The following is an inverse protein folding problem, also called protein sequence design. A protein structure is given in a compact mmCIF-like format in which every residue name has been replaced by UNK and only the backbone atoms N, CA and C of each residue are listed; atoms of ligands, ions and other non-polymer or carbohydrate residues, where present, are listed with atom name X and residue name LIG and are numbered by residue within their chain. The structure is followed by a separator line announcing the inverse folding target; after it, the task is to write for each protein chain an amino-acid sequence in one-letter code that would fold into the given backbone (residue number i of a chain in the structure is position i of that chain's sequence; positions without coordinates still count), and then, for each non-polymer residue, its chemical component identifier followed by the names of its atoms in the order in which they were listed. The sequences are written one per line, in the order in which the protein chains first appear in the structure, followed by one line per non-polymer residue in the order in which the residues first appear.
data_IF_516536571208
#
_entry.id   IF_516536571208
#
_cell.length_a   1.000
_cell.length_b   1.000
_cell.length_c   1.000
_cell.angle_alpha   90.00
_cell.angle_beta   90.00
_cell.angle_gamma   90.00
#
_symmetry.space_group_name_H-M   'P 1'
#
loop_
_entity.id
_entity.type
_entity.pdbx_description
1 polymer ?
#
# COMPACT_ATOMS: atom_id res chain seq x y z
N UNK A 1 11.29 -0.97 -36.50
CA UNK A 1 11.43 0.76 -35.46
C UNK A 1 11.86 -0.03 -34.24
N UNK A 2 12.92 0.51 -33.18
CA UNK A 2 13.15 -0.06 -31.48
C UNK A 2 12.10 0.64 -31.30
N UNK A 3 11.18 -0.14 -30.30
CA UNK A 3 10.17 -0.08 -29.13
C UNK A 3 11.08 1.03 -27.85
N UNK A 4 11.24 2.30 -28.10
CA UNK A 4 11.92 3.60 -27.03
C UNK A 4 11.21 2.94 -25.75
N UNK A 5 11.90 2.36 -24.94
CA UNK A 5 12.34 1.76 -23.61
C UNK A 5 11.32 2.77 -22.51
N UNK A 6 10.21 2.65 -21.87
CA UNK A 6 9.08 3.38 -20.80
C UNK A 6 10.56 3.65 -19.54
N UNK A 7 11.87 2.45 -19.92
CA UNK A 7 12.23 2.52 -18.67
C UNK A 7 13.17 3.31 -17.90
N UNK A 8 12.82 5.17 -18.87
CA UNK A 8 13.83 6.07 -18.33
C UNK A 8 12.70 7.27 -17.23
N UNK A 9 11.63 7.06 -16.84
CA UNK A 9 10.56 7.75 -15.86
C UNK A 9 10.68 7.76 -15.03
N UNK A 10 11.09 8.79 -14.37
CA UNK A 10 11.72 8.71 -12.75
C UNK A 10 11.00 10.12 -12.33
N UNK A 11 9.43 9.68 -12.29
CA UNK A 11 8.89 11.11 -11.55
C UNK A 11 9.61 11.33 -10.16
N UNK A 12 9.58 12.77 -10.06
CA UNK A 12 9.63 13.23 -8.74
C UNK A 12 8.25 12.70 -7.67
N UNK A 13 7.35 13.06 -8.21
CA UNK A 13 5.88 12.77 -7.54
C UNK A 13 5.03 12.01 -8.33
N UNK A 14 4.28 10.97 -7.51
CA UNK A 14 3.57 10.38 -8.37
C UNK A 14 2.18 10.47 -7.19
N UNK A 15 1.06 10.69 -7.57
CA UNK A 15 -0.11 11.15 -7.37
C UNK A 15 -1.33 10.00 -7.38
N UNK A 16 -1.93 9.47 -6.34
CA UNK A 16 -3.00 8.65 -6.86
C UNK A 16 -4.33 9.53 -6.20
N UNK A 17 -4.97 9.78 -7.01
CA UNK A 17 -6.22 10.65 -7.13
C UNK A 17 -7.52 10.02 -7.11
N UNK A 18 -7.77 8.68 -7.54
CA UNK A 18 -8.89 8.00 -8.38
C UNK A 18 -8.94 6.73 -7.35
N UNK A 19 -8.96 7.11 -5.88
CA UNK A 19 -8.82 5.69 -5.08
C UNK A 19 -10.36 5.43 -5.32
N UNK A 20 -11.30 4.79 -6.14
CA UNK A 20 -12.80 4.72 -5.23
C UNK A 20 -12.97 3.38 -5.08
N UNK A 21 -13.82 2.86 -4.21
CA UNK A 21 -14.44 1.68 -4.64
C UNK A 21 -14.66 0.89 -5.88
N UNK A 22 -14.34 -0.40 -5.91
CA UNK A 22 -13.74 -1.16 -7.14
C UNK A 22 -12.05 -0.83 -7.44
N UNK A 23 -11.12 -0.09 -6.85
CA UNK A 23 -9.96 -0.32 -7.02
C UNK A 23 -9.60 -1.53 -6.32
N UNK A 24 -8.58 -2.16 -7.07
CA UNK A 24 -8.02 -3.41 -6.52
C UNK A 24 -6.75 -3.46 -5.77
N UNK A 25 -7.22 -3.01 -4.46
CA UNK A 25 -5.92 -2.58 -3.58
C UNK A 25 -5.02 -3.70 -3.33
N UNK A 26 -5.39 -5.05 -3.80
CA UNK A 26 -4.33 -5.97 -3.50
C UNK A 26 -3.14 -5.29 -4.37
N UNK A 27 -3.77 -5.51 -5.69
CA UNK A 27 -2.34 -5.43 -6.93
C UNK A 27 -1.84 -3.87 -6.30
N UNK A 28 -2.96 -2.74 -5.74
CA UNK A 28 -2.20 -1.22 -5.66
C UNK A 28 -1.00 -1.55 -4.64
N UNK A 29 -1.15 -2.46 -3.90
CA UNK A 29 -0.15 -2.49 -2.43
C UNK A 29 1.01 -2.84 -2.69
N UNK A 30 0.59 -4.25 -3.73
CA UNK A 30 1.53 -4.79 -4.55
C UNK A 30 2.63 -3.48 -5.62
N UNK A 31 1.96 -3.25 -6.00
CA UNK A 31 2.70 -1.41 -7.10
C UNK A 31 3.33 -0.88 -6.09
N UNK A 32 3.31 -0.26 -5.32
CA UNK A 32 3.40 0.79 -3.90
C UNK A 32 4.45 0.05 -2.97
N UNK A 33 4.83 -1.30 -3.09
CA UNK A 33 5.43 -1.62 -2.35
C UNK A 33 6.77 -1.56 -3.17
N UNK A 34 6.61 -2.13 -4.98
CA UNK A 34 7.49 -1.94 -5.44
C UNK A 34 8.18 -0.46 -6.05
N UNK A 35 7.48 0.99 -6.01
CA UNK A 35 7.63 2.46 -5.96
C UNK A 35 8.85 2.38 -4.24
N UNK A 36 8.19 1.97 -3.67
CA UNK A 36 9.41 1.78 -2.02
C UNK A 36 10.18 1.27 -2.09
N UNK A 37 10.77 0.15 -3.05
CA UNK A 37 11.73 -0.52 -2.74
C UNK A 37 13.11 -0.92 -3.77
N UNK A 38 12.32 0.52 -5.38
CA UNK A 38 13.33 0.38 -6.06
C UNK A 38 13.14 1.99 -6.51
N UNK A 39 12.47 2.86 -6.14
CA UNK A 39 12.55 4.54 -6.40
C UNK A 39 12.54 5.11 -5.49
N UNK A 40 13.51 5.00 -4.63
CA UNK A 40 13.60 5.70 -3.30
C UNK A 40 13.87 7.43 -3.16
N UNK A 41 13.74 8.26 -4.87
CA UNK A 41 14.07 9.29 -4.63
C UNK A 41 12.08 9.93 -4.96
N UNK A 42 11.58 9.05 -5.69
CA UNK A 42 9.86 9.28 -6.03
C UNK A 42 8.96 9.69 -4.80
N UNK A 43 8.26 10.64 -4.69
CA UNK A 43 7.66 10.82 -3.38
C UNK A 43 6.05 10.31 -4.04
N UNK A 44 5.61 9.14 -3.07
CA UNK A 44 4.36 8.52 -3.51
C UNK A 44 2.93 9.15 -2.79
N UNK A 45 2.33 9.85 -3.54
CA UNK A 45 1.09 10.73 -2.52
C UNK A 45 -0.20 10.08 -3.14
N UNK A 46 -1.18 9.55 -2.02
CA UNK A 46 -2.29 8.69 -2.45
C UNK A 46 -3.12 9.76 -1.16
N UNK A 47 -4.27 10.05 -2.40
CA UNK A 47 -5.63 10.67 -1.93
C UNK A 47 -7.05 10.19 -1.66
N UNK A 48 -7.29 10.12 -0.26
CA UNK A 48 -8.48 9.55 -0.14
C UNK A 48 -9.74 10.52 0.11
N UNK A 49 -10.75 9.38 0.11
CA UNK A 49 -11.75 9.90 0.61
C UNK A 49 -11.96 9.44 2.07
N UNK A 50 -13.00 10.31 3.12
CA UNK A 50 -12.88 11.00 4.15
C UNK A 50 -13.30 8.87 4.59
N UNK A 51 -14.06 8.53 4.22
CA UNK A 51 -14.60 7.25 5.10
C UNK A 51 -13.60 5.82 4.64
N UNK A 52 -11.90 6.23 4.00
CA UNK A 52 -11.45 5.15 3.70
C UNK A 52 -10.10 6.19 4.34
N UNK A 53 -10.39 6.69 5.37
CA UNK A 53 -8.88 7.02 6.76
C UNK A 53 -8.74 6.25 7.54
N UNK A 54 -9.28 4.84 7.51
CA UNK A 54 -8.70 3.25 8.27
C UNK A 54 -7.69 2.93 7.21
N UNK A 55 -7.86 2.89 5.71
CA UNK A 55 -6.22 2.98 4.91
C UNK A 55 -5.34 3.40 5.11
N UNK A 56 -5.04 4.83 5.63
CA UNK A 56 -3.75 5.52 5.98
C UNK A 56 -2.67 4.63 6.47
N UNK A 57 -2.74 4.03 7.59
CA UNK A 57 -1.57 3.58 8.18
C UNK A 57 -1.27 2.29 7.22
N UNK A 58 -2.03 1.57 6.44
CA UNK A 58 -1.64 0.29 5.39
C UNK A 58 -0.68 1.31 4.19
N UNK A 59 -1.34 1.84 3.81
CA UNK A 59 -0.74 2.64 2.61
C UNK A 59 0.92 2.93 3.45
N UNK A 60 1.09 3.78 4.47
CA UNK A 60 2.25 4.08 5.00
C UNK A 60 3.48 3.03 5.02
N UNK A 61 2.43 1.92 5.70
CA UNK A 61 2.92 0.67 5.77
C UNK A 61 3.56 0.14 4.64
N UNK A 62 3.28 0.39 3.34
CA UNK A 62 3.41 -0.09 2.10
C UNK A 62 4.90 0.94 1.44
N UNK A 63 4.74 1.87 1.96
CA UNK A 63 5.98 2.48 1.77
C UNK A 63 5.27 3.90 0.97
N UNK A 64 4.36 4.31 1.28
CA UNK A 64 3.05 5.31 0.61
C UNK A 64 4.10 6.84 1.93
N UNK A 65 4.76 7.83 0.80
CA UNK A 65 5.03 8.68 2.00
C UNK A 65 3.93 9.64 2.37
N UNK A 66 2.97 10.15 1.79
CA UNK A 66 2.27 11.02 2.22
C UNK A 66 0.69 10.27 1.73
N UNK A 67 -0.29 10.93 2.44
CA UNK A 67 -1.67 10.11 2.43
C UNK A 67 -2.74 11.52 2.69
N UNK A 68 -3.26 11.97 1.76
CA UNK A 68 -4.46 12.83 1.80
C UNK A 68 -5.51 12.25 2.41
N UNK A 69 -6.55 13.13 3.25
CA UNK A 69 -7.97 13.04 3.41
C UNK A 69 -8.81 14.25 3.02
N UNK A 70 -10.06 13.11 1.98
CA UNK A 70 -10.74 14.40 2.10
C UNK A 70 -11.41 15.38 3.57
N UNK A 71 -12.08 16.75 3.66
CA UNK A 71 -11.26 17.22 2.43
C UNK A 71 -10.28 17.59 2.68
N UNK A 72 -9.13 18.02 1.24
CA UNK A 72 -8.18 18.79 1.27
C UNK A 72 -8.04 20.02 0.52
N UNK A 73 -7.20 20.38 1.45
CA UNK A 73 -7.20 21.88 0.68
C UNK A 73 -5.78 22.42 0.04
N UNK A 74 -5.69 23.08 -0.56
CA UNK A 74 -5.06 23.17 -1.52
C UNK A 74 -3.50 23.41 -1.05
N UNK A 75 -3.35 24.05 -0.19
CA UNK A 75 -1.99 24.15 1.06
C UNK A 75 -1.31 22.87 1.11
N UNK A 76 -2.06 21.41 1.39
CA UNK A 76 -1.99 20.48 1.69
C UNK A 76 -1.16 19.98 -0.07
N UNK A 77 -2.01 20.33 -0.98
CA UNK A 77 -1.69 20.06 -2.23
C UNK A 77 0.21 20.30 -2.55
N UNK A 78 -0.44 21.69 -2.20
CA UNK A 78 0.80 22.19 -2.90
C UNK A 78 2.28 21.95 -2.21
N UNK A 79 2.01 21.59 -0.81
CA UNK A 79 3.16 21.04 -0.15
C UNK A 79 3.75 19.73 -0.78
N UNK A 80 2.92 18.89 -0.95
CA UNK A 80 2.90 17.89 -1.47
C UNK A 80 3.76 17.65 -2.85
N UNK A 81 3.56 18.64 -3.61
CA UNK A 81 3.36 18.63 -5.45
C UNK A 81 4.74 19.50 -5.27
N UNK A 82 4.98 20.55 -4.49
CA UNK A 82 6.25 21.94 -4.66
C UNK A 82 7.56 21.34 -4.57
N UNK A 83 8.70 21.93 -4.93
CA UNK A 83 9.70 21.96 -5.29
C UNK A 83 10.87 22.25 -4.01
N UNK A 84 9.80 22.47 -2.93
CA UNK A 84 10.62 22.77 -1.64
C UNK A 84 10.64 21.89 -0.89
N UNK A 85 10.68 20.41 -1.67
CA UNK A 85 11.18 19.59 -0.67
C UNK A 85 12.59 19.66 -0.11
N UNK A 86 13.10 20.60 -0.82
CA UNK A 86 14.84 20.47 -0.45
C UNK A 86 15.12 20.67 1.23
N UNK A 87 14.15 20.76 1.82
CA UNK A 87 14.15 20.41 3.39
C UNK A 87 12.97 19.21 3.37
N UNK A 88 14.00 18.27 3.11
CA UNK A 88 12.87 16.56 3.43
C UNK A 88 11.84 17.11 4.52
N UNK A 89 10.77 16.75 4.33
CA UNK A 89 9.67 16.35 5.23
C UNK A 89 10.13 15.25 5.20
N UNK A 90 10.05 14.88 6.98
CA UNK A 90 10.85 13.11 6.84
C UNK A 90 10.20 11.98 6.17
N UNK A 91 10.63 11.62 5.44
CA UNK A 91 10.39 10.29 4.69
C UNK A 91 9.70 9.15 5.68
N UNK A 92 8.39 9.08 5.88
CA UNK A 92 7.70 8.18 6.94
C UNK A 92 8.35 6.70 6.58
N UNK A 93 9.60 6.52 6.82
CA UNK A 93 10.19 5.07 6.56
C UNK A 93 9.33 4.42 6.78
N UNK A 94 8.58 3.71 5.56
CA UNK A 94 7.59 2.55 5.60
C UNK A 94 7.67 1.38 6.83
N UNK A 95 7.07 1.74 7.35
CA UNK A 95 6.88 0.69 8.52
C UNK A 95 6.77 -0.77 8.50
N UNK A 96 6.60 -1.09 7.41
CA UNK A 96 7.54 -2.62 6.83
C UNK A 96 8.35 -2.78 6.14
N UNK A 97 9.33 -3.54 6.55
CA UNK A 97 10.35 -3.29 5.39
C UNK A 97 10.36 -4.39 4.09
N UNK A 98 11.17 -4.75 3.13
CA UNK A 98 10.70 -5.11 2.03
C UNK A 98 10.19 -6.31 2.44
N UNK A 99 10.87 -7.19 3.24
CA UNK A 99 10.39 -8.80 3.49
C UNK A 99 8.97 -9.02 3.81
N UNK A 100 8.61 -8.26 4.86
CA UNK A 100 7.42 -7.68 5.56
C UNK A 100 6.40 -7.55 4.74
N UNK A 101 6.37 -6.52 3.81
CA UNK A 101 5.23 -6.31 2.79
C UNK A 101 5.05 -7.39 2.06
N UNK A 102 6.08 -8.05 1.99
CA UNK A 102 6.10 -9.71 0.83
C UNK A 102 4.94 -10.24 1.60
N UNK A 103 5.49 -10.36 3.05
CA UNK A 103 4.97 -11.24 3.32
C UNK A 103 3.18 -11.01 4.26
N UNK A 104 3.06 -9.44 4.43
CA UNK A 104 2.11 -9.08 4.54
C UNK A 104 0.84 -8.90 3.28
N UNK A 105 1.39 -8.62 2.30
CA UNK A 105 0.50 -9.02 0.75
C UNK A 105 0.19 -10.38 0.90
N UNK A 106 1.27 -11.56 0.80
CA UNK A 106 0.60 -12.68 1.02
C UNK A 106 -0.95 -12.48 1.77
N UNK A 107 -0.32 -12.53 3.09
CA UNK A 107 -1.38 -12.89 3.94
C UNK A 107 -2.76 -12.23 3.80
N UNK A 108 -2.86 -10.84 3.48
CA UNK A 108 -3.84 -10.32 3.20
C UNK A 108 -4.46 -10.63 1.86
N UNK A 109 -3.82 -11.51 0.80
CA UNK A 109 -4.47 -12.59 -0.16
C UNK A 109 -5.25 -13.98 0.22
N UNK A 110 -4.91 -14.13 1.57
CA UNK A 110 -5.27 -15.40 2.35
C UNK A 110 -4.71 -16.37 2.77
N UNK A 111 -3.16 -16.30 2.22
CA UNK A 111 -2.13 -17.38 2.68
C UNK A 111 -2.24 -17.47 4.12
N UNK A 112 -1.42 -19.26 4.60
CA UNK A 112 -1.23 -19.13 5.64
C UNK A 112 -0.05 -19.20 5.60
N UNK A 113 0.28 -19.36 7.16
CA UNK A 113 1.96 -18.97 7.68
C UNK A 113 2.68 -20.09 6.79
N UNK A 114 2.01 -21.44 7.07
CA UNK A 114 2.59 -22.91 6.36
C UNK A 114 2.85 -22.42 4.81
N UNK A 115 1.70 -21.71 3.90
CA UNK A 115 1.70 -21.84 2.26
C UNK A 115 2.82 -20.92 2.33
N UNK A 116 3.12 -19.87 2.87
CA UNK A 116 4.28 -18.69 2.37
C UNK A 116 5.34 -19.51 2.63
N UNK A 117 5.54 -20.18 3.99
CA UNK A 117 7.08 -20.84 4.30
C UNK A 117 7.57 -22.05 3.21
N UNK A 118 6.23 -22.86 2.48
CA UNK A 118 6.89 -23.30 1.85
C UNK A 118 7.22 -22.94 -0.08
N UNK A 119 6.34 -22.15 0.02
CA UNK A 119 6.45 -21.08 -1.43
C UNK A 119 7.70 -19.93 -1.04
N UNK A 120 8.35 -19.53 0.27
CA UNK A 120 9.56 -18.86 0.12
C UNK A 120 10.71 -19.74 0.73
N UNK A 121 10.92 -20.96 1.06
CA UNK A 121 11.48 -21.94 1.35
C UNK A 121 12.28 -21.42 2.83
N UNK A 122 11.33 -20.95 3.48
CA UNK A 122 11.56 -20.40 5.12
C UNK A 122 10.42 -21.55 6.13
N UNK A 123 11.30 -21.37 7.03
CA UNK A 123 10.71 -21.88 8.72
C UNK A 123 9.58 -21.42 8.84
N UNK A 124 8.45 -22.19 9.13
CA UNK A 124 7.11 -21.85 9.38
C UNK A 124 7.04 -20.61 10.35
N UNK A 125 8.00 -21.37 11.76
CA UNK A 125 8.54 -20.22 13.27
C UNK A 125 9.05 -19.02 12.46
N UNK A 126 9.76 -18.87 11.40
CA UNK A 126 10.11 -17.80 10.92
C UNK A 126 9.18 -16.75 10.31
N UNK A 127 8.10 -17.20 9.57
CA UNK A 127 7.00 -17.00 9.31
C UNK A 127 6.34 -16.12 9.91
N UNK A 128 5.59 -17.38 10.94
CA UNK A 128 4.81 -16.76 12.52
C UNK A 128 5.35 -15.90 12.96
N UNK A 129 6.84 -15.42 13.15
CA UNK A 129 7.65 -14.29 14.14
C UNK A 129 7.38 -12.86 13.01
N UNK A 130 7.33 -13.42 11.82
CA UNK A 130 7.18 -12.16 10.73
C UNK A 130 5.77 -11.66 11.10
N UNK A 131 4.77 -12.40 10.73
CA UNK A 131 3.55 -11.91 11.15
C UNK A 131 3.03 -11.35 12.30
N UNK A 132 3.64 -11.70 13.29
CA UNK A 132 3.47 -10.95 14.79
C UNK A 132 3.88 -9.61 14.59
N UNK A 133 5.31 -9.33 13.93
CA UNK A 133 6.35 -8.04 14.01
C UNK A 133 5.23 -7.15 12.84
N UNK A 134 4.43 -7.90 11.88
CA UNK A 134 3.65 -6.82 10.84
C UNK A 134 2.52 -6.55 12.03
N UNK A 135 1.77 -7.15 12.26
CA UNK A 135 0.76 -6.87 13.24
C UNK A 135 1.03 -6.24 14.05
N UNK A 136 2.16 -6.07 14.71
CA UNK A 136 2.41 -5.18 16.23
C UNK A 136 2.77 -3.64 15.21
N UNK A 137 3.59 -3.52 13.70
CA UNK A 137 3.41 -2.38 13.05
C UNK A 137 2.56 -1.70 12.55
N UNK A 138 1.71 -2.75 12.16
CA UNK A 138 0.30 -2.41 11.37
C UNK A 138 -0.85 -1.97 12.91
N UNK A 139 -0.12 -1.60 14.27
CA UNK A 139 -0.88 -1.40 15.00
C UNK A 139 -2.18 -2.40 15.68
N UNK A 140 -2.35 -3.13 15.26
CA UNK A 140 -3.21 -4.23 14.97
C UNK A 140 -2.96 -5.04 16.57
N UNK A 141 -4.16 -5.67 17.43
CA UNK A 141 -4.09 -6.35 18.50
C UNK A 141 -4.33 -7.64 18.49
N UNK A 142 -5.11 -8.20 17.07
CA UNK A 142 -5.15 -9.77 16.32
C UNK A 142 -4.91 -9.94 15.33
N UNK A 143 -4.93 -11.40 14.91
CA UNK A 143 -4.94 -11.60 14.17
C UNK A 143 -5.81 -11.30 13.15
N UNK A 144 -7.31 -11.67 13.86
CA UNK A 144 -8.63 -11.58 13.42
C UNK A 144 -9.16 -10.43 12.96
N UNK A 145 -8.50 -8.78 13.13
CA UNK A 145 -7.87 -7.91 12.62
C UNK A 145 -7.40 -7.95 10.96
N UNK A 146 -6.52 -9.06 11.00
CA UNK A 146 -4.95 -8.59 9.66
C UNK A 146 -6.42 -9.39 8.56
N UNK A 147 -7.07 -10.29 9.54
CA UNK A 147 -8.13 -11.19 8.23
C UNK A 147 -9.24 -10.66 8.15
N UNK A 148 -10.13 -9.54 8.71
CA UNK A 148 -10.95 -8.70 8.87
C UNK A 148 -10.36 -7.54 8.09
N UNK A 149 -9.28 -6.79 7.69
CA UNK A 149 -8.62 -6.27 7.24
C UNK A 149 -8.45 -6.49 5.37
N UNK A 150 -7.59 -8.11 5.81
CA UNK A 150 -8.00 -8.75 3.87
C UNK A 150 -9.48 -8.90 3.68
N UNK A 151 -10.62 -9.39 4.42
CA UNK A 151 -11.96 -9.31 3.64
C UNK A 151 -12.67 -7.65 3.42
N UNK A 152 -12.21 -7.03 4.16
CA UNK A 152 -12.30 -5.43 3.82
C UNK A 152 -11.48 -5.16 2.31
N UNK A 153 -10.35 -5.60 2.15
CA UNK A 153 -10.08 -5.18 0.57
C UNK A 153 -10.87 -5.85 -0.19
N UNK A 154 -10.88 -6.91 -0.11
CA UNK A 154 -11.75 -8.17 -0.89
C UNK A 154 -13.08 -7.56 -1.18
N UNK A 155 -13.72 -6.70 -0.51
CA UNK A 155 -14.98 -6.62 -0.22
C UNK A 155 -15.46 -4.83 -1.10
N UNK A 156 -14.13 -4.20 -0.76
CA UNK A 156 -14.13 -3.06 -1.97
C UNK A 156 -13.33 -3.02 -2.84
N UNK A 157 -12.70 -4.20 -3.31
CA UNK A 157 -12.61 -4.51 -4.52
C UNK A 157 -14.16 -5.22 -5.27
N UNK A 158 -14.53 -6.11 -4.72
CA UNK A 158 -16.31 -6.83 -5.12
C UNK A 158 -17.51 -5.95 -5.26
N UNK A 159 -17.18 -4.86 -5.24
CA UNK A 159 -18.65 -3.54 -4.75
C UNK A 159 -18.80 -3.50 -6.34
N UNK A 160 -18.44 -3.35 -7.53
CA UNK A 160 -18.23 -3.37 -9.10
C UNK A 160 -18.57 -5.08 -9.48
N UNK A 161 -18.54 -5.96 -9.16
CA UNK A 161 -18.95 -7.02 -10.10
C UNK A 161 -20.31 -7.00 -9.91
N UNK A 162 -21.29 -6.23 -9.07
CA UNK A 162 -22.86 -6.26 -9.15
C UNK A 162 -23.34 -4.78 -9.45
N UNK A 163 -22.83 -3.90 -9.61
CA UNK A 163 -23.20 -2.61 -10.25
C UNK A 163 -22.69 -2.52 -11.68
N UNK A 164 -22.26 -3.54 -12.36
CA UNK A 164 -21.79 -3.61 -13.40
C UNK A 164 -23.13 -4.25 -14.36
N UNK A 165 -23.98 -4.70 -14.18
CA UNK A 165 -25.54 -5.56 -14.64
C UNK A 165 -26.40 -4.26 -13.85
N UNK A 166 -26.76 -2.89 -14.55
CA UNK A 166 -27.25 -2.67 -14.58
C UNK A 166 -27.49 -1.20 -14.95
N UNK A 167 -28.17 -1.29 -16.78
CA UNK A 167 -28.15 0.55 -17.10
C UNK A 167 -27.08 0.62 -18.10
#
# INVERSE_FOLDING_TARGET
MPKKKVYEFKPDVILFSSLSRGTDYLSLLSFLSDIASYHHKTNSVIWLQHDMAWMVQLFHAFGVDTVLIDPVNLYQITQCLGSDQTDKAPKNAALLGKQERLIALALLRGRSATAIANVTGKDVRTISTQKKSIIRKLQMTTNEELYLLAGKLVYLTKINGLSGETR
#
